data_IF_701430543014
#
_entry.id   IF_701430543014
#
_cell.length_a   1.000
_cell.length_b   1.000
_cell.length_c   1.000
_cell.angle_alpha   90.00
_cell.angle_beta   90.00
_cell.angle_gamma   90.00
#
_symmetry.space_group_name_H-M   'P 1'
#
loop_
_entity.id
_entity.type
_entity.pdbx_description
1 polymer ?
#
# COMPACT_ATOMS: atom_id res chain seq x y z
N UNK A 1 8.59 11.26 19.09
CA UNK A 1 7.52 10.83 17.83
C UNK A 1 7.56 9.68 17.51
N UNK A 2 6.09 8.99 17.88
CA UNK A 2 5.88 7.75 17.71
C UNK A 2 5.46 7.36 15.90
N UNK A 3 6.70 6.41 15.52
CA UNK A 3 6.60 6.39 14.20
C UNK A 3 5.44 5.73 13.84
N UNK A 4 4.14 6.44 12.64
CA UNK A 4 3.21 5.91 12.25
C UNK A 4 3.22 4.66 11.54
N UNK A 5 2.94 3.89 11.91
CA UNK A 5 2.81 2.24 11.52
C UNK A 5 2.10 1.98 9.79
N UNK A 6 1.75 2.95 9.50
CA UNK A 6 1.36 3.30 8.23
C UNK A 6 1.84 4.06 7.01
N UNK A 7 3.34 4.26 7.37
CA UNK A 7 3.87 4.93 5.82
C UNK A 7 4.74 3.58 5.58
N UNK A 8 4.72 2.80 4.65
CA UNK A 8 5.13 1.97 3.33
C UNK A 8 5.95 2.50 2.27
N UNK A 9 7.08 1.91 1.62
CA UNK A 9 8.02 1.81 1.07
C UNK A 9 6.70 1.37 -0.36
N UNK A 10 7.16 1.95 -1.70
CA UNK A 10 6.16 1.54 -3.13
C UNK A 10 6.13 0.34 -3.76
N UNK A 11 7.60 -0.23 -3.28
CA UNK A 11 8.07 -1.58 -3.50
C UNK A 11 7.42 -3.19 -2.81
N UNK A 12 6.21 -2.66 -1.56
CA UNK A 12 5.96 -3.27 -0.41
C UNK A 12 4.93 -4.49 -1.30
N UNK A 13 4.93 -5.80 -1.38
CA UNK A 13 3.69 -6.63 -2.14
C UNK A 13 2.40 -6.22 -1.26
N UNK A 14 1.66 -6.32 -2.62
CA UNK A 14 0.12 -5.90 -2.68
C UNK A 14 -0.32 -6.67 -1.05
N UNK A 15 0.30 -8.47 -1.27
CA UNK A 15 0.03 -9.22 -0.09
C UNK A 15 0.54 -8.55 1.74
N UNK A 16 1.86 -8.26 1.37
CA UNK A 16 2.39 -7.23 2.51
C UNK A 16 1.58 -6.00 3.17
N UNK A 17 0.82 -5.59 2.28
CA UNK A 17 0.53 -4.22 2.88
C UNK A 17 -1.12 -4.49 3.16
N UNK A 18 -1.63 -5.50 2.59
CA UNK A 18 -3.01 -6.15 3.19
C UNK A 18 -2.80 -6.61 4.18
N UNK A 19 -1.51 -7.47 4.62
CA UNK A 19 -1.43 -7.86 6.44
C UNK A 19 -0.94 -6.95 7.29
N UNK A 20 -0.47 -5.78 6.88
CA UNK A 20 -0.07 -4.82 7.44
C UNK A 20 -1.12 -4.10 8.10
N UNK A 21 -2.28 -3.66 6.81
CA UNK A 21 -3.95 -3.26 7.05
C UNK A 21 -4.36 -3.70 8.16
N UNK A 22 -3.98 -5.16 8.07
CA UNK A 22 -5.26 -5.76 9.36
C UNK A 22 -4.45 -5.97 10.37
N UNK A 23 -2.93 -5.98 10.71
CA UNK A 23 -2.50 -5.72 12.04
C UNK A 23 -2.98 -4.40 12.88
N UNK A 24 -2.45 -3.51 11.89
CA UNK A 24 -2.67 -2.14 12.66
C UNK A 24 -4.11 -1.71 12.52
N UNK A 25 -5.11 -2.38 11.91
CA UNK A 25 -6.37 -2.33 11.86
C UNK A 25 -6.73 -1.01 11.48
N UNK A 26 -6.09 -0.64 10.26
CA UNK A 26 -5.97 0.46 9.14
C UNK A 26 -6.57 0.03 7.81
N UNK A 27 -7.42 0.88 7.14
CA UNK A 27 -7.88 0.71 5.73
C UNK A 27 -6.94 1.45 4.74
N UNK A 28 -5.74 2.41 5.23
CA UNK A 28 -5.02 2.91 4.44
C UNK A 28 -3.57 3.49 4.74
N UNK A 29 -2.67 3.19 3.90
CA UNK A 29 -1.27 3.29 4.08
C UNK A 29 -0.86 4.48 3.11
N UNK A 30 0.00 4.98 3.68
CA UNK A 30 0.91 6.23 3.21
C UNK A 30 2.02 6.01 2.52
N UNK A 31 2.39 5.96 0.95
CA UNK A 31 3.60 5.51 0.30
C UNK A 31 4.66 6.77 0.22
N UNK A 32 5.97 6.33 0.60
CA UNK A 32 6.90 7.08 0.28
C UNK A 32 7.82 6.45 -1.03
N UNK A 33 8.70 7.16 -1.03
CA UNK A 33 10.05 6.84 -1.86
C UNK A 33 11.30 6.91 -0.40
N UNK A 34 12.12 6.17 -0.46
CA UNK A 34 14.04 6.27 -0.09
C UNK A 34 14.25 7.44 0.55
N UNK A 35 14.09 8.64 -0.34
CA UNK A 35 14.32 9.56 0.11
C UNK A 35 13.17 10.60 1.15
N UNK A 36 12.32 9.89 1.58
CA UNK A 36 11.24 10.21 2.08
C UNK A 36 9.89 11.28 1.37
N UNK A 37 10.23 11.18 0.07
CA UNK A 37 8.87 11.76 -1.04
C UNK A 37 7.86 10.77 -0.84
N UNK A 38 6.30 11.85 -0.24
CA UNK A 38 5.23 11.63 -0.43
C UNK A 38 4.94 10.90 -1.98
N UNK A 39 4.59 10.00 -2.43
CA UNK A 39 3.59 9.62 -3.62
C UNK A 39 2.58 9.20 -3.42
N UNK A 40 1.37 8.95 -2.41
CA UNK A 40 0.52 8.93 -2.63
C UNK A 40 -0.28 7.86 -1.30
N UNK A 41 -1.39 7.19 -1.58
CA UNK A 41 -2.11 6.36 -0.46
C UNK A 41 -2.58 5.58 -1.04
N UNK A 42 -2.37 4.20 -0.64
CA UNK A 42 -3.02 3.15 -0.56
C UNK A 42 -3.77 2.48 -0.14
N UNK A 43 -5.24 2.45 -0.66
CA UNK A 43 -6.55 2.48 0.11
C UNK A 43 -6.73 0.49 0.00
N UNK A 44 -7.86 -0.13 1.15
CA UNK A 44 -8.13 -1.15 1.02
C UNK A 44 -9.08 -1.56 -0.63
N UNK A 45 -9.61 -0.58 -0.99
CA UNK A 45 -10.53 -0.30 -2.18
C UNK A 45 -9.35 -0.99 -2.90
N UNK A 46 -8.24 -0.35 -3.61
CA UNK A 46 -7.02 -0.62 -4.13
C UNK A 46 -7.01 -1.51 -4.48
N UNK A 47 -6.62 -2.46 -3.27
CA UNK A 47 -6.24 -3.83 -2.81
C UNK A 47 -7.54 -4.78 -3.25
N UNK A 48 -8.73 -4.31 -3.06
CA UNK A 48 -10.02 -4.72 -3.51
C UNK A 48 -9.97 -4.95 -5.18
N UNK A 49 -9.89 -3.76 -5.94
CA UNK A 49 -10.00 -3.68 -7.26
C UNK A 49 -8.87 -4.46 -8.23
N UNK A 50 -7.48 -4.68 -7.30
CA UNK A 50 -6.24 -5.79 -7.64
C UNK A 50 -7.32 -6.52 -8.08
N UNK A 51 -7.55 -7.81 -6.94
CA UNK A 51 -7.84 -9.35 -6.88
C UNK A 51 -9.06 -9.13 -7.47
N UNK A 52 -9.83 -8.29 -7.65
CA UNK A 52 -11.13 -8.25 -9.24
C UNK A 52 -10.63 -8.18 -10.38
N UNK A 53 -9.40 -7.73 -10.51
CA UNK A 53 -8.54 -7.67 -12.03
C UNK A 53 -7.77 -9.02 -11.74
N UNK A 54 -7.45 -9.39 -10.77
CA UNK A 54 -6.57 -10.67 -11.30
C UNK A 54 -5.37 -10.51 -10.94
N UNK A 55 -4.86 -9.30 -10.35
CA UNK A 55 -3.63 -9.08 -10.11
C UNK A 55 -2.65 -9.76 -9.55
N UNK A 56 -1.80 -10.37 -9.63
CA UNK A 56 -0.85 -11.28 -8.76
C UNK A 56 -0.51 -10.01 -7.33
N UNK A 57 -0.48 -10.97 -5.99
CA UNK A 57 -0.70 -10.18 -5.01
C UNK A 57 0.83 -10.22 -3.91
N UNK A 58 2.26 -10.72 -4.74
CA UNK A 58 3.16 -10.41 -5.04
C UNK A 58 4.45 -9.33 -5.78
N UNK A 59 2.72 -9.04 -6.83
CA UNK A 59 3.67 -7.53 -7.67
C UNK A 59 3.87 -6.53 -6.22
N UNK A 60 4.28 -4.94 -6.43
CA UNK A 60 5.00 -4.03 -5.87
C UNK A 60 3.34 -2.92 -5.97
N UNK A 61 3.43 -2.37 -4.59
CA UNK A 61 2.04 -1.77 -4.36
C UNK A 61 1.99 -0.42 -5.17
N UNK A 62 2.82 -0.43 -5.79
CA UNK A 62 3.10 0.82 -7.20
C UNK A 62 2.54 0.42 -8.39
N UNK A 63 1.78 -1.08 -8.49
CA UNK A 63 1.40 -1.56 -9.83
C UNK A 63 -0.01 -1.33 -10.01
N UNK A 64 -0.85 -1.08 -8.68
CA UNK A 64 -2.20 -0.71 -8.57
C UNK A 64 -2.60 0.47 -8.12
N UNK A 65 -2.11 1.77 -7.72
CA UNK A 65 -2.07 2.84 -7.48
C UNK A 65 -2.84 3.26 -8.65
N UNK A 66 -3.72 4.85 -8.23
CA UNK A 66 -4.10 5.35 -9.23
C UNK A 66 -3.19 6.14 -9.60
N UNK A 67 -3.41 6.38 -10.92
CA UNK A 67 -2.43 7.95 -11.51
C UNK A 67 -3.10 9.16 -10.88
N UNK A 68 -2.88 10.06 -10.48
CA UNK A 68 -3.74 11.29 -10.20
C UNK A 68 -3.11 12.31 -11.54
#
# INVERSE_FOLDING_TARGET
>A
MKKSNNIVSKDLTIFSALKLMDEIKRKLLYIVEENNKFLGVLSLGDIQRAIINKTPLDKPIHSILRKI
#
